data_IF_700092293962
#
_entry.id   IF_700092293962
#
_cell.length_a   1.000
_cell.length_b   1.000
_cell.length_c   1.000
_cell.angle_alpha   90.00
_cell.angle_beta   90.00
_cell.angle_gamma   90.00
#
_symmetry.space_group_name_H-M   'P 1'
#
loop_
_entity.id
_entity.type
_entity.pdbx_description
1 polymer ?
#
# COMPACT_ATOMS: atom_id res chain seq x y z
N UNK A 1 -5.96 13.01 4.77
CA UNK A 1 -4.38 13.63 5.01
C UNK A 1 -3.83 13.37 3.92
N UNK A 2 -3.32 14.47 3.05
CA UNK A 2 -2.96 14.26 1.51
C UNK A 2 -1.66 13.33 1.81
N UNK A 3 -1.27 12.33 1.04
CA UNK A 3 -1.12 11.75 0.32
C UNK A 3 -0.10 11.22 -1.01
N UNK A 4 1.32 11.74 -1.15
CA UNK A 4 1.75 11.27 -2.73
C UNK A 4 1.70 9.86 -2.89
N UNK A 5 1.62 8.96 -4.10
CA UNK A 5 1.41 7.77 -4.12
C UNK A 5 1.78 7.55 -5.29
N UNK A 6 2.29 6.18 -6.04
CA UNK A 6 3.20 5.71 -7.04
C UNK A 6 1.59 5.36 -7.53
N UNK A 7 0.97 5.52 -8.75
CA UNK A 7 -0.10 4.57 -9.21
C UNK A 7 -0.06 3.89 -10.59
N UNK A 8 0.89 2.36 -10.93
CA UNK A 8 1.60 1.88 -11.78
C UNK A 8 0.40 1.41 -13.08
N UNK A 9 -0.84 1.40 -13.07
CA UNK A 9 -1.61 1.64 -13.87
C UNK A 9 -1.97 2.76 -15.01
N UNK A 10 -1.41 3.90 -14.37
CA UNK A 10 -1.18 5.14 -14.68
C UNK A 10 0.30 5.56 -15.01
N UNK A 11 1.16 4.52 -14.93
CA UNK A 11 2.46 5.20 -14.40
C UNK A 11 2.75 6.59 -14.15
N UNK A 12 2.12 6.93 -13.06
CA UNK A 12 2.29 8.48 -12.56
C UNK A 12 2.28 8.41 -10.93
N UNK A 13 2.93 9.76 -10.16
CA UNK A 13 2.68 10.11 -9.07
C UNK A 13 1.22 10.77 -9.43
N UNK A 14 0.47 10.47 -7.98
CA UNK A 14 -1.01 11.11 -7.62
C UNK A 14 -1.09 11.41 -6.20
N UNK A 15 -1.80 13.04 -6.04
CA UNK A 15 -1.82 12.99 -4.41
C UNK A 15 -3.34 12.54 -4.36
N UNK A 16 -3.37 11.61 -2.96
CA UNK A 16 -5.04 11.40 -2.56
C UNK A 16 -5.01 11.94 -1.41
N UNK A 17 -6.54 12.12 -1.38
CA UNK A 17 -7.23 12.48 0.42
C UNK A 17 -7.35 11.09 1.34
N UNK A 18 -6.11 10.87 1.83
CA UNK A 18 -6.43 9.33 2.55
C UNK A 18 -6.37 9.59 3.51
N UNK A 19 -7.53 9.01 4.59
CA UNK A 19 -7.74 8.64 5.81
C UNK A 19 -7.03 7.48 6.48
N UNK A 20 -5.50 7.29 7.33
CA UNK A 20 -5.31 6.22 7.72
C UNK A 20 -6.18 6.56 8.84
N UNK A 21 -6.66 4.88 9.25
CA UNK A 21 -7.09 4.83 10.70
C UNK A 21 -6.71 3.35 11.11
N UNK A 22 -7.24 3.19 11.67
CA UNK A 22 -7.20 1.66 12.90
C UNK A 22 -8.02 0.17 11.65
N UNK A 23 -8.99 1.08 11.38
CA UNK A 23 -9.89 0.08 10.90
C UNK A 23 -9.52 -0.24 9.76
N UNK A 24 -9.42 0.86 8.79
CA UNK A 24 -8.62 0.77 7.51
C UNK A 24 -7.29 0.42 7.73
N UNK A 25 -6.45 0.70 7.98
CA UNK A 25 -4.55 -0.02 8.28
C UNK A 25 -4.21 -0.99 8.68
N UNK A 26 -3.85 -1.72 8.29
CA UNK A 26 -2.58 -3.01 9.08
C UNK A 26 -1.50 -2.09 8.85
N UNK A 27 -0.93 -2.19 10.41
CA UNK A 27 0.44 -2.02 10.52
C UNK A 27 1.13 -2.91 10.64
N UNK A 28 2.42 -3.16 10.07
CA UNK A 28 3.44 -4.29 10.34
C UNK A 28 5.08 -3.38 11.49
N UNK A 29 5.40 -4.02 11.45
CA UNK A 29 6.87 -3.55 12.76
C UNK A 29 8.00 -3.61 11.63
N UNK A 30 7.90 -2.58 11.71
CA UNK A 30 9.34 -2.54 10.69
C UNK A 30 10.72 -3.00 10.61
N UNK A 31 10.93 -4.04 9.90
CA UNK A 31 12.52 -4.67 9.77
C UNK A 31 13.44 -3.81 8.90
N UNK A 32 14.32 -3.46 9.58
CA UNK A 32 15.94 -2.61 9.13
C UNK A 32 16.27 -3.02 7.62
N UNK A 33 15.23 -3.44 6.27
CA UNK A 33 14.85 -3.26 5.28
C UNK A 33 14.45 -2.18 4.52
N UNK A 34 14.88 -1.40 4.15
CA UNK A 34 13.90 -0.44 3.41
C UNK A 34 12.91 -0.55 2.53
N UNK A 35 12.99 -2.18 2.18
CA UNK A 35 12.24 -2.87 1.02
C UNK A 35 10.93 -3.35 1.59
N UNK A 36 10.92 -3.59 3.40
CA UNK A 36 9.96 -3.69 3.87
C UNK A 36 8.88 -3.07 3.88
N UNK A 37 7.35 -4.18 3.76
CA UNK A 37 6.22 -3.24 3.78
C UNK A 37 5.66 -3.09 5.43
N UNK A 38 5.32 -1.55 5.61
CA UNK A 38 4.85 -0.88 6.72
C UNK A 38 4.03 -0.80 7.10
N UNK A 39 3.13 -0.93 6.20
CA UNK A 39 1.21 -1.10 6.07
C UNK A 39 0.68 -1.13 5.32
N UNK A 40 -0.31 -1.74 5.24
CA UNK A 40 -1.05 -1.70 3.79
C UNK A 40 -2.60 -1.09 4.44
N UNK A 41 -3.35 -0.25 3.31
CA UNK A 41 -4.24 0.24 4.05
C UNK A 41 -4.97 0.57 2.72
N UNK A 42 -6.78 0.36 3.25
CA UNK A 42 -7.97 -0.06 2.35
C UNK A 42 -7.95 1.53 1.66
N UNK A 43 -8.16 2.07 0.44
CA UNK A 43 -8.47 3.16 0.17
C UNK A 43 -9.58 3.05 -1.05
N UNK A 44 -10.78 3.70 -1.15
CA UNK A 44 -11.81 3.93 -2.12
C UNK A 44 -11.62 2.76 -3.24
N UNK A 45 -11.71 1.91 -2.60
CA UNK A 45 -12.18 0.54 -3.13
C UNK A 45 -10.68 -0.31 -3.80
N UNK A 46 -10.12 0.78 -3.34
CA UNK A 46 -8.22 -0.07 -3.80
C UNK A 46 -7.00 -0.07 -2.53
N UNK A 47 -6.26 -0.55 -2.54
CA UNK A 47 -5.11 -1.19 -1.49
C UNK A 47 -4.12 -0.06 -1.53
N UNK A 48 -3.85 0.82 -0.87
CA UNK A 48 -2.24 1.37 -1.02
C UNK A 48 -1.16 0.44 0.03
N UNK A 49 -0.35 -0.09 -0.45
CA UNK A 49 1.00 -0.67 0.01
C UNK A 49 2.24 0.43 0.58
N UNK A 50 2.80 0.54 1.71
CA UNK A 50 3.72 1.57 2.19
C UNK A 50 5.11 0.60 2.06
N UNK A 51 6.18 0.70 1.33
CA UNK A 51 7.22 0.71 1.88
C UNK A 51 8.31 1.89 2.78
N UNK A 52 9.27 1.42 3.65
CA UNK A 52 9.85 2.06 4.10
C UNK A 52 9.68 3.43 3.79
N UNK A 53 10.20 4.03 3.21
CA UNK A 53 10.41 5.92 3.32
C UNK A 53 10.00 6.21 2.00
N UNK A 54 9.40 4.94 0.94
CA UNK A 54 8.94 5.47 -0.25
C UNK A 54 7.56 5.63 -0.33
N UNK A 55 7.38 6.60 -1.60
CA UNK A 55 5.98 6.50 -1.85
C UNK A 55 4.76 5.18 -1.25
N UNK A 56 3.94 5.38 -0.86
CA UNK A 56 3.05 4.33 -1.29
C UNK A 56 2.58 3.94 -2.20
N UNK A 57 2.26 2.84 -2.96
CA UNK A 57 2.06 2.01 -4.32
C UNK A 57 0.36 1.70 -4.26
N UNK A 58 -0.25 2.33 -5.24
CA UNK A 58 -2.07 2.51 -4.81
C UNK A 58 -2.22 1.12 -6.21
N UNK A 59 -3.04 0.63 -5.85
CA UNK A 59 -3.60 -0.95 -6.90
C UNK A 59 -5.34 -0.54 -6.65
N UNK A 60 -6.05 -0.82 -7.99
CA UNK A 60 -7.22 -0.68 -7.68
C UNK A 60 -7.79 -1.96 -7.61
N UNK A 61 -9.04 -2.08 -7.25
CA UNK A 61 -10.10 -3.39 -7.00
C UNK A 61 -9.27 -4.72 -6.16
N UNK A 62 -8.27 -3.90 -5.26
CA UNK A 62 -7.84 -4.97 -4.28
C UNK A 62 -8.10 -4.43 -2.63
N UNK A 63 -8.03 -5.02 -2.04
CA UNK A 63 -8.25 -4.55 -0.73
C UNK A 63 -7.72 -5.86 0.21
N UNK A 64 -7.11 -5.33 1.62
CA UNK A 64 -6.72 -5.87 2.47
C UNK A 64 -6.98 -7.50 2.73
N UNK A 65 -8.45 -7.41 2.79
CA UNK A 65 -9.11 -8.82 2.64
C UNK A 65 -9.22 -9.53 1.65
N UNK A 66 -8.62 -9.37 0.55
CA UNK A 66 -8.52 -10.11 -0.50
C UNK A 66 -6.93 -10.65 -0.73
N UNK A 67 -5.97 -9.62 -0.17
CA UNK A 67 -4.72 -10.56 0.47
C UNK A 67 -5.27 -10.95 2.11
N UNK A 68 -5.74 -11.39 2.84
CA UNK A 68 -5.70 -11.55 3.75
C UNK A 68 -4.50 -11.36 4.98
N UNK A 69 -4.98 -9.98 4.65
CA UNK A 69 -3.77 -8.83 5.59
C UNK A 69 -2.66 -9.30 5.50
N UNK A 70 -2.45 -10.07 4.82
CA UNK A 70 -0.65 -10.33 4.77
C UNK A 70 0.41 -9.49 3.84
N UNK A 71 1.14 -9.27 4.38
CA UNK A 71 2.13 -8.67 4.28
C UNK A 71 3.32 -9.63 3.27
N UNK A 72 3.10 -11.25 3.13
CA UNK A 72 3.85 -11.62 2.04
C UNK A 72 2.81 -11.40 1.23
N UNK A 73 1.63 -11.67 0.75
CA UNK A 73 0.90 -11.09 -0.32
C UNK A 73 0.48 -10.15 -0.64
N UNK A 74 1.34 -9.10 0.29
CA UNK A 74 1.30 -7.51 -0.16
C UNK A 74 2.34 -7.57 -1.29
N UNK A 75 3.94 -8.60 -0.66
CA UNK A 75 4.87 -7.98 -1.45
C UNK A 75 4.64 -9.05 -2.74
N UNK A 76 4.32 -9.88 -2.60
CA UNK A 76 3.84 -10.80 -4.29
C UNK A 76 3.30 -9.75 -4.86
N UNK A 77 1.90 -9.03 -4.98
CA UNK A 77 1.55 -7.90 -5.65
C UNK A 77 2.50 -6.92 -5.79
N UNK A 78 3.61 -6.57 -5.31
CA UNK A 78 4.48 -5.49 -5.85
C UNK A 78 5.78 -6.04 -6.57
N UNK A 79 5.91 -7.03 -6.44
CA UNK A 79 6.80 -8.07 -7.50
C UNK A 79 6.31 -7.98 -8.47
N UNK A 80 5.03 -8.28 -8.51
CA UNK A 80 3.86 -8.42 -10.32
C UNK A 80 4.20 -7.03 -10.79
N UNK A 81 3.93 -6.18 -10.15
CA UNK A 81 4.04 -4.57 -10.96
C UNK A 81 5.49 -4.13 -11.71
N UNK A 82 6.25 -5.00 -11.72
CA UNK A 82 7.94 -4.86 -12.12
C UNK A 82 7.56 -5.09 -13.40
#
# INVERSE_FOLDING_TARGET
>A
MECTVYNPQKRRLETLDVEITEENTTWFRYRRNIRSITMITDWNGGLLIKTGFNYPVYLYDVSREDIGYSRKKARELMRQLR
#
